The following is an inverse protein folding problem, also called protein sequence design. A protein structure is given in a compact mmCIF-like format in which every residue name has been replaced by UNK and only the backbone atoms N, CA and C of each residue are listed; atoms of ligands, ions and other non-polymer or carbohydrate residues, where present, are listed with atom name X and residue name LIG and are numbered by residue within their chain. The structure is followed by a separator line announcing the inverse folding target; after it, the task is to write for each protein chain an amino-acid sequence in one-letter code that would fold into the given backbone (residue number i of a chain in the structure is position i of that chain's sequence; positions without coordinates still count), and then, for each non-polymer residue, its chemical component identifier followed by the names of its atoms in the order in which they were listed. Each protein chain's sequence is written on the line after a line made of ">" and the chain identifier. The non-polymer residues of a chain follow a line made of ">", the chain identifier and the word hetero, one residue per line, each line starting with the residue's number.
data_IF_568652871142
#
_entry.id   IF_568652871142
#
_cell.length_a   1.000
_cell.length_b   1.000
_cell.length_c   1.000
_cell.angle_alpha   90.00
_cell.angle_beta   90.00
_cell.angle_gamma   90.00
#
_symmetry.space_group_name_H-M   'P 1'
#
loop_
_entity.id
_entity.type
_entity.pdbx_description
1 polymer ?
#
# COMPACT_ATOMS: atom_id res chain seq x y z
N UNK A 1 1.87 -1.05 7.82
CA UNK A 1 0.47 -0.39 7.50
C UNK A 1 -0.92 -1.69 7.84
N UNK A 2 -1.47 -1.39 8.64
CA UNK A 2 -3.21 -1.93 8.69
C UNK A 2 -3.87 -2.01 7.47
N UNK A 3 -4.16 -2.94 6.52
CA UNK A 3 -5.13 -3.05 6.24
C UNK A 3 -6.83 -2.85 6.19
N UNK A 4 -7.28 -1.60 6.21
CA UNK A 4 -8.41 -1.69 5.68
C UNK A 4 -9.91 -2.48 5.92
N UNK A 5 -10.49 -3.29 6.48
CA UNK A 5 -11.44 -4.63 6.13
C UNK A 5 -11.86 -4.42 4.74
N UNK A 6 -12.58 -3.23 4.76
CA UNK A 6 -13.01 -2.15 3.61
C UNK A 6 -12.40 -2.83 2.35
N UNK A 7 -11.20 -3.12 2.34
CA UNK A 7 -10.40 -2.81 0.67
C UNK A 7 -10.37 -4.38 0.41
N UNK A 8 -10.63 -5.55 1.80
CA UNK A 8 -10.11 -6.95 1.05
C UNK A 8 -11.50 -7.42 0.83
N UNK A 9 -13.10 -6.66 1.17
CA UNK A 9 -14.13 -7.02 0.29
C UNK A 9 -14.41 -6.56 -0.57
N UNK A 10 -13.64 -5.34 -0.86
CA UNK A 10 -13.37 -4.58 -2.00
C UNK A 10 -12.89 -5.45 -3.25
N UNK A 11 -12.32 -6.12 -3.27
CA UNK A 11 -11.18 -6.92 -3.72
C UNK A 11 -12.06 -8.25 -4.09
N UNK A 12 -12.86 -8.79 -2.88
CA UNK A 12 -13.62 -9.58 -3.62
C UNK A 12 -15.30 -9.63 -4.44
N UNK A 13 -15.30 -8.86 -4.58
CA UNK A 13 -16.34 -8.17 -5.18
C UNK A 13 -15.78 -8.05 -6.63
N UNK A 14 -14.25 -7.97 -7.17
CA UNK A 14 -13.62 -7.31 -8.24
C UNK A 14 -13.69 -5.70 -8.74
N UNK A 15 -14.29 -4.85 -7.74
CA UNK A 15 -14.25 -3.62 -7.52
C UNK A 15 -13.24 -2.86 -7.57
N UNK A 16 -12.17 -3.70 -6.87
CA UNK A 16 -10.23 -3.10 -6.75
C UNK A 16 -9.70 -3.76 -7.29
N UNK A 17 -8.38 -3.57 -7.70
CA UNK A 17 -7.38 -4.64 -7.65
C UNK A 17 -5.81 -4.35 -7.35
N UNK A 18 -5.38 -4.71 -6.00
CA UNK A 18 -4.30 -4.15 -5.03
C UNK A 18 -3.76 -5.51 -5.00
N UNK A 19 -2.26 -4.50 -3.96
CA UNK A 19 -1.09 -5.74 -3.68
C UNK A 19 -0.91 -5.61 -2.40
N UNK A 20 -0.14 -6.33 -1.71
CA UNK A 20 -0.05 -6.48 -0.34
C UNK A 20 1.66 -6.95 0.09
N UNK A 21 2.43 -6.12 0.62
CA UNK A 21 3.47 -6.26 0.91
C UNK A 21 4.06 -6.26 2.36
N UNK A 22 4.20 -7.40 3.20
CA UNK A 22 4.30 -7.29 4.50
C UNK A 22 6.42 -7.13 4.38
N UNK A 23 6.80 -5.55 5.44
CA UNK A 23 7.87 -5.46 5.32
C UNK A 23 8.55 -5.48 6.69
N UNK A 24 9.36 -5.90 7.38
CA UNK A 24 9.95 -5.53 8.92
C UNK A 24 10.24 -4.43 8.52
N UNK A 25 10.91 -3.60 7.64
CA UNK A 25 11.24 -2.35 7.87
C UNK A 25 10.96 -1.45 7.01
N UNK A 26 11.04 0.10 7.40
CA UNK A 26 10.25 0.84 6.24
C UNK A 26 10.95 2.14 6.65
N UNK A 27 11.63 3.14 6.04
CA UNK A 27 11.90 4.67 6.43
C UNK A 27 10.69 5.23 5.99
N UNK A 28 10.31 6.74 6.97
CA UNK A 28 9.42 7.19 6.94
C UNK A 28 9.81 8.69 6.50
N UNK A 29 9.59 9.88 6.09
CA UNK A 29 10.02 11.14 6.12
C UNK A 29 9.11 12.08 6.05
N UNK A 30 8.85 12.82 7.05
CA UNK A 30 7.63 13.96 6.88
C UNK A 30 8.32 14.82 6.65
N UNK A 31 7.07 15.64 5.53
CA UNK A 31 7.70 17.15 5.12
C UNK A 31 5.90 17.78 5.93
N UNK A 32 6.74 18.37 7.28
CA UNK A 32 5.57 19.35 7.65
C UNK A 32 5.26 20.64 7.67
N UNK A 33 4.23 21.10 7.14
CA UNK A 33 4.10 22.40 6.68
C UNK A 33 3.40 23.31 7.53
N UNK A 34 1.89 22.31 8.33
CA UNK A 34 1.22 22.73 9.52
C UNK A 34 0.93 21.28 10.08
N UNK A 35 1.59 21.48 11.44
CA UNK A 35 1.14 20.53 12.01
C UNK A 35 -0.09 19.85 12.50
N UNK A 36 -1.32 20.28 12.17
CA UNK A 36 -2.58 19.95 12.09
C UNK A 36 -2.88 19.31 10.70
N UNK A 37 -2.78 20.05 9.41
CA UNK A 37 -3.75 19.60 8.36
C UNK A 37 -2.48 19.81 6.87
N UNK A 38 -1.63 19.76 7.21
CA UNK A 38 -0.82 19.39 5.43
C UNK A 38 0.72 18.72 5.96
N UNK A 39 0.54 17.60 5.94
CA UNK A 39 1.95 16.97 5.99
C UNK A 39 1.81 15.90 4.88
N UNK A 40 2.90 15.79 4.12
CA UNK A 40 3.38 15.18 3.28
C UNK A 40 4.22 14.06 3.60
N UNK A 41 3.71 12.47 3.77
CA UNK A 41 4.48 11.77 4.34
C UNK A 41 5.24 10.96 3.05
N UNK A 42 6.56 10.72 3.11
CA UNK A 42 7.32 9.75 1.90
C UNK A 42 7.76 8.49 2.64
N UNK A 43 7.42 7.51 2.15
CA UNK A 43 7.59 6.55 2.23
C UNK A 43 8.37 5.64 1.68
N UNK A 44 9.61 4.84 2.29
CA UNK A 44 10.46 4.26 1.48
C UNK A 44 10.41 2.97 1.95
N UNK A 45 9.85 1.74 1.54
CA UNK A 45 10.13 0.51 1.85
C UNK A 45 11.08 0.02 1.98
N UNK A 46 11.56 -0.88 2.52
CA UNK A 46 12.67 -1.74 2.61
C UNK A 46 12.78 -2.85 1.36
N UNK A 47 13.64 -3.32 0.65
CA UNK A 47 13.73 -4.96 0.14
C UNK A 47 13.09 -4.25 -1.31
N UNK A 48 12.36 -3.29 -1.70
CA UNK A 48 11.75 -3.24 -2.57
C UNK A 48 10.21 -3.28 -2.46
N UNK A 49 9.97 -3.09 -1.10
CA UNK A 49 8.40 -3.74 -0.77
C UNK A 49 7.02 -3.47 -1.78
N UNK A 50 7.09 -1.89 -2.11
CA UNK A 50 6.15 -1.56 -3.30
C UNK A 50 5.89 -2.42 -4.26
N UNK A 51 7.39 -2.45 -5.03
CA UNK A 51 7.27 -3.67 -5.95
C UNK A 51 7.01 -5.10 -6.06
N UNK A 52 7.04 -5.73 -4.57
CA UNK A 52 7.13 -7.22 -4.54
C UNK A 52 5.53 -6.99 -3.81
N UNK A 53 4.94 -5.83 -3.61
CA UNK A 53 3.27 -5.96 -3.65
C UNK A 53 2.25 -5.75 -5.00
N UNK A 54 3.02 -5.50 -5.69
CA UNK A 54 2.64 -5.39 -7.21
C UNK A 54 2.60 -6.50 -7.81
N UNK A 55 3.41 -7.86 -7.26
CA UNK A 55 3.06 -9.14 -7.53
C UNK A 55 1.18 -9.88 -7.30
N UNK A 56 0.82 -9.73 -6.72
CA UNK A 56 -0.49 -10.15 -6.11
C UNK A 56 -1.43 -9.12 -7.11
N UNK A 57 -0.72 -8.04 -7.30
CA UNK A 57 -1.83 -6.74 -7.85
C UNK A 57 -2.25 -7.27 -9.39
N UNK A 58 -0.62 -8.26 -9.68
CA UNK A 58 -1.15 -8.56 -11.18
C UNK A 58 -1.27 -9.75 -11.09
N UNK A 59 -1.33 -10.79 -10.54
CA UNK A 59 -1.83 -12.15 -10.45
C UNK A 59 -3.65 -11.74 -10.47
N UNK A 60 -3.99 -10.73 -9.72
CA UNK A 60 -5.48 -10.81 -9.52
C UNK A 60 -6.02 -10.30 -10.99
N UNK A 61 -5.17 -9.26 -11.63
CA UNK A 61 -5.16 -8.17 -12.85
C UNK A 61 -5.43 -9.86 -13.93
N UNK A 62 -4.35 -10.97 -13.74
CA UNK A 62 -4.79 -11.93 -15.18
C UNK A 62 -5.48 -12.90 -14.64
N UNK A 63 -6.56 -13.05 -13.76
CA UNK A 63 -7.94 -13.56 -13.58
C UNK A 63 -9.47 -12.73 -13.72
N UNK A 64 -9.15 -11.51 -14.05
CA UNK A 64 -10.42 -10.82 -14.34
C UNK A 64 -10.29 -10.89 -15.94
#
# INVERSE_FOLDING_TARGET
>A
MCIPPSSKAAAESAMIVFGIHDSAKALMTCLVFNHENDHIHFLDVADGGYALAVKDMKHQLSEL
#
